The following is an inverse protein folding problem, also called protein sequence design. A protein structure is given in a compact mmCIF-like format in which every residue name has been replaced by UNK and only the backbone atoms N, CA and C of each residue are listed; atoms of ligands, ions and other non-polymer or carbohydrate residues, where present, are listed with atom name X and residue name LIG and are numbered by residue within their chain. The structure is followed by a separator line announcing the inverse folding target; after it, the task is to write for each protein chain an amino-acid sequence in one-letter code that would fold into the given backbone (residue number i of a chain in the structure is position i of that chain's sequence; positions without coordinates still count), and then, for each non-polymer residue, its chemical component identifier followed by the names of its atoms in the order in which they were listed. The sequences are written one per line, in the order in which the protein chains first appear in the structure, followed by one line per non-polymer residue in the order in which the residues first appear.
data_IF_127952502365
#
_entry.id   IF_127952502365
#
_cell.length_a   1.000
_cell.length_b   1.000
_cell.length_c   1.000
_cell.angle_alpha   90.00
_cell.angle_beta   90.00
_cell.angle_gamma   90.00
#
_symmetry.space_group_name_H-M   'P 1'
#
loop_
_entity.id
_entity.type
_entity.pdbx_description
1 polymer ?
#
# COMPACT_ATOMS: atom_id res chain seq x y z
N UNK A 1 11.12 24.99 1.86
CA UNK A 1 10.30 23.28 2.05
C UNK A 1 9.32 24.22 3.36
N UNK A 2 8.00 24.56 2.54
CA UNK A 2 7.40 24.99 4.18
C UNK A 2 7.05 23.87 4.96
N UNK A 3 6.83 23.91 6.02
CA UNK A 3 7.31 23.08 7.15
C UNK A 3 5.14 22.49 7.16
N UNK A 4 5.55 21.29 7.08
CA UNK A 4 3.85 20.80 6.92
C UNK A 4 2.84 21.13 8.47
N UNK A 5 1.42 21.75 8.34
CA UNK A 5 1.33 21.90 9.13
C UNK A 5 1.11 20.64 10.54
N UNK A 6 0.97 20.86 12.00
CA UNK A 6 1.02 20.20 12.91
C UNK A 6 -0.48 19.81 12.57
N UNK A 7 -0.99 18.52 12.68
CA UNK A 7 -2.32 17.72 12.88
C UNK A 7 -2.56 17.39 14.11
N UNK A 8 -4.00 18.00 15.03
CA UNK A 8 -3.87 17.10 16.22
C UNK A 8 -4.12 15.76 16.03
N UNK A 9 -4.56 15.29 17.24
CA UNK A 9 -4.73 14.06 17.46
C UNK A 9 -5.67 13.12 16.89
N UNK A 10 -6.57 13.93 17.12
CA UNK A 10 -8.02 13.74 16.74
C UNK A 10 -8.05 13.35 15.47
N UNK A 11 -7.38 13.80 14.35
CA UNK A 11 -7.05 13.22 12.85
C UNK A 11 -6.61 11.79 13.12
N UNK A 12 -5.64 11.79 13.55
CA UNK A 12 -5.02 10.82 13.87
C UNK A 12 -6.27 9.40 14.01
N UNK A 13 -7.43 9.26 15.43
CA UNK A 13 -8.31 9.19 15.46
C UNK A 13 -9.44 8.53 14.84
N UNK A 14 -9.60 10.00 13.89
CA UNK A 14 -10.34 9.91 12.64
C UNK A 14 -9.78 8.49 11.50
N UNK A 15 -9.03 8.60 11.46
CA UNK A 15 -8.04 7.77 10.45
C UNK A 15 -8.18 6.30 10.62
N UNK A 16 -7.96 6.18 12.28
CA UNK A 16 -8.04 4.62 12.50
C UNK A 16 -9.43 4.48 12.56
N UNK A 17 -10.56 4.94 13.04
CA UNK A 17 -11.99 4.74 12.33
C UNK A 17 -11.87 4.57 11.01
N UNK A 18 -11.71 5.11 10.28
CA UNK A 18 -11.65 5.27 8.52
C UNK A 18 -11.12 4.06 7.77
N UNK A 19 -9.82 3.13 8.63
CA UNK A 19 -9.06 2.47 8.14
C UNK A 19 -9.35 1.29 8.59
N UNK A 20 -11.04 1.25 9.00
CA UNK A 20 -11.48 -0.06 9.84
C UNK A 20 -10.71 -0.81 10.89
N UNK A 21 -9.97 0.14 11.59
CA UNK A 21 -9.24 -0.37 12.82
C UNK A 21 -10.48 -0.30 13.97
N UNK A 22 -11.47 -0.23 13.85
CA UNK A 22 -12.42 -0.18 15.21
C UNK A 22 -13.43 -1.53 14.69
N UNK A 23 -14.32 -2.01 15.63
CA UNK A 23 -15.30 -2.59 15.37
C UNK A 23 -16.11 -2.54 13.85
N UNK A 24 -17.01 -1.02 14.38
CA UNK A 24 -17.54 -0.44 13.59
C UNK A 24 -17.62 -0.26 12.20
N UNK A 25 -16.36 -0.05 11.69
CA UNK A 25 -16.16 -0.12 10.30
C UNK A 25 -15.19 -0.85 9.83
N UNK A 26 -15.01 -1.97 11.22
CA UNK A 26 -14.04 -3.65 10.45
C UNK A 26 -14.57 -4.19 9.19
N UNK A 27 -13.79 -4.57 8.07
CA UNK A 27 -14.21 -5.63 7.14
C UNK A 27 -15.07 -6.94 7.48
N UNK A 28 -15.91 -8.02 6.78
CA UNK A 28 -16.46 -8.52 7.14
C UNK A 28 -15.22 -9.43 7.05
N UNK A 29 -14.55 -9.42 6.13
CA UNK A 29 -13.29 -10.52 5.43
C UNK A 29 -12.55 -9.51 4.87
N UNK A 30 -11.17 -10.42 4.72
CA UNK A 30 -9.98 -9.79 4.27
C UNK A 30 -9.84 -9.00 2.75
N UNK A 31 -10.80 -9.55 1.88
CA UNK A 31 -11.02 -8.66 0.52
C UNK A 31 -11.60 -7.45 0.47
N UNK A 32 -12.90 -7.34 1.70
CA UNK A 32 -13.11 -6.49 1.76
C UNK A 32 -12.23 -5.00 2.50
N UNK A 33 -11.14 -5.61 3.79
CA UNK A 33 -9.77 -4.75 4.11
C UNK A 33 -9.67 -4.33 3.05
N UNK A 34 -9.46 -4.80 2.21
CA UNK A 34 -8.21 -4.55 1.05
C UNK A 34 -8.87 -3.47 0.31
N UNK A 35 -10.27 -3.92 -0.06
CA UNK A 35 -11.18 -3.19 -0.72
C UNK A 35 -11.60 -1.43 -0.26
N UNK A 36 -11.66 -2.03 0.90
CA UNK A 36 -12.45 -0.63 1.59
C UNK A 36 -10.82 0.58 1.42
N UNK A 37 -9.41 0.03 1.42
CA UNK A 37 -8.57 0.70 1.44
C UNK A 37 -7.90 1.05 -0.32
N UNK A 38 -8.71 0.32 -0.80
CA UNK A 38 -7.98 0.54 -2.03
C UNK A 38 -7.25 -0.66 -2.83
N UNK A 39 -5.63 -0.25 -1.84
CA UNK A 39 -4.10 -0.64 -1.94
C UNK A 39 -3.95 -0.73 -0.12
N UNK A 40 -3.44 -1.90 -0.24
CA UNK A 40 -2.81 -1.89 1.12
C UNK A 40 -1.10 -2.18 0.60
N UNK A 41 -0.22 -1.36 1.65
CA UNK A 41 1.15 -1.72 1.71
C UNK A 41 1.75 -3.19 1.73
N UNK A 42 2.36 -3.71 0.86
CA UNK A 42 3.11 -4.98 0.67
C UNK A 42 4.47 -5.42 0.36
N UNK A 43 4.78 -4.35 1.02
CA UNK A 43 6.37 -4.63 1.17
C UNK A 43 7.39 -5.83 1.58
N UNK A 44 6.80 -6.03 2.60
CA UNK A 44 7.54 -7.20 3.66
C UNK A 44 5.98 -8.14 3.80
N UNK A 45 6.16 -9.44 3.10
CA UNK A 45 5.68 -10.81 3.28
C UNK A 45 4.88 -10.67 4.52
N UNK A 46 5.93 -10.88 5.30
CA UNK A 46 5.32 -11.53 6.69
C UNK A 46 4.57 -10.39 7.17
N UNK A 47 4.58 -8.98 6.91
CA UNK A 47 3.66 -8.49 7.90
C UNK A 47 2.47 -8.02 7.43
N UNK A 48 1.86 -8.44 5.96
CA UNK A 48 0.53 -8.80 5.60
C UNK A 48 -0.28 -9.31 5.79
N UNK A 49 -0.49 -10.94 6.73
CA UNK A 49 -1.25 -10.88 7.50
C UNK A 49 -1.75 -10.23 8.47
N UNK A 50 -1.40 -10.07 9.33
CA UNK A 50 -1.15 -8.99 10.23
C UNK A 50 -1.94 -7.74 9.98
N UNK A 51 -1.64 -6.55 9.14
CA UNK A 51 -2.03 -5.55 8.31
C UNK A 51 -3.50 -5.66 7.71
N UNK A 52 -3.96 -7.16 7.49
CA UNK A 52 -5.37 -7.68 7.03
C UNK A 52 -6.18 -8.10 8.15
N UNK A 53 -5.60 -8.90 9.13
CA UNK A 53 -5.89 -9.46 10.56
C UNK A 53 -6.79 -8.56 11.21
N UNK A 54 -5.62 -7.36 11.33
CA UNK A 54 -6.32 -5.98 12.28
C UNK A 54 -7.47 -5.43 11.73
N UNK A 55 -7.69 -5.77 10.68
CA UNK A 55 -9.26 -4.81 10.03
C UNK A 55 -10.18 -5.82 9.90
N UNK A 56 -10.27 -7.03 9.95
CA UNK A 56 -11.06 -8.38 10.01
C UNK A 56 -10.89 -9.31 11.21
N UNK A 57 -11.71 -8.36 12.40
CA UNK A 57 -11.67 -9.28 13.78
C UNK A 57 -12.61 -10.57 13.34
N UNK A 58 -12.12 -11.58 13.90
CA UNK A 58 -12.78 -13.16 13.48
C UNK A 58 -11.55 -13.86 12.72
N UNK A 59 -11.14 -12.80 11.63
CA UNK A 59 -10.28 -13.73 10.78
C UNK A 59 -9.56 -14.26 11.01
N UNK A 60 -8.59 -15.62 10.33
CA UNK A 60 -7.72 -16.17 10.98
C UNK A 60 -6.65 -16.18 9.66
N UNK A 61 -5.27 -16.60 9.49
CA UNK A 61 -4.00 -16.54 8.51
C UNK A 61 -5.07 -17.45 7.28
N UNK A 62 -5.50 -18.35 8.16
CA UNK A 62 -5.92 -19.18 6.32
C UNK A 62 -6.83 -18.52 5.71
N UNK A 63 -7.24 -17.38 6.21
CA UNK A 63 -8.64 -17.00 4.69
C UNK A 63 -7.42 -15.66 4.18
N UNK A 64 -7.06 -15.49 5.23
CA UNK A 64 -5.47 -14.53 4.17
C UNK A 64 -5.09 -15.51 2.77
N UNK A 65 -4.69 -16.72 3.25
CA UNK A 65 -3.67 -17.73 2.68
C UNK A 65 -4.79 -18.11 1.13
N UNK A 66 -6.07 -17.90 1.66
CA UNK A 66 -7.11 -18.82 1.12
C UNK A 66 -7.70 -17.61 -0.17
N UNK A 67 -7.46 -16.18 0.18
CA UNK A 67 -7.75 -15.11 -0.76
C UNK A 67 -6.65 -14.54 -1.67
N UNK A 68 -5.26 -14.91 -1.43
CA UNK A 68 -4.72 -14.76 -2.31
C UNK A 68 -4.39 -16.39 -3.14
N UNK A 69 -4.95 -17.47 -2.57
CA UNK A 69 -4.60 -18.95 -3.66
C UNK A 69 -5.90 -18.96 -4.25
N UNK A 70 -6.80 -18.32 -3.92
CA UNK A 70 -8.19 -18.19 -5.11
C UNK A 70 -8.06 -17.02 -5.81
N UNK A 71 -7.00 -16.33 -5.95
CA UNK A 71 -6.42 -15.23 -6.91
C UNK A 71 -7.57 -14.00 -6.51
N UNK A 72 -8.07 -13.98 -5.38
CA UNK A 72 -9.41 -12.88 -4.87
C UNK A 72 -8.24 -10.89 -4.77
N UNK A 73 -7.29 -11.73 -4.14
CA UNK A 73 -6.16 -10.69 -3.63
C UNK A 73 -4.97 -11.49 -4.44
N UNK A 74 -4.07 -9.97 -5.16
CA UNK A 74 -2.74 -10.06 -5.85
C UNK A 74 -1.64 -9.29 -5.09
N UNK A 75 -0.51 -9.31 -5.14
CA UNK A 75 0.40 -8.24 -4.87
C UNK A 75 1.04 -7.53 -5.89
N UNK A 76 1.67 -6.60 -6.15
CA UNK A 76 2.15 -6.09 -7.60
C UNK A 76 2.75 -4.44 -6.97
N UNK A 77 2.96 -3.91 -8.11
CA UNK A 77 3.27 -2.51 -8.38
C UNK A 77 2.97 -1.79 -9.37
N UNK A 78 1.62 -1.47 -8.60
CA UNK A 78 0.33 -0.51 -8.90
C UNK A 78 0.63 1.02 -9.31
N UNK A 79 1.80 1.36 -8.50
CA UNK A 79 1.88 2.62 -7.89
C UNK A 79 3.15 2.76 -7.37
N UNK A 80 3.81 3.97 -7.37
CA UNK A 80 4.96 4.49 -7.12
C UNK A 80 6.45 3.52 -7.12
N UNK A 81 6.17 2.29 -7.75
CA UNK A 81 7.20 1.30 -7.78
C UNK A 81 7.08 0.42 -6.66
N UNK A 82 6.55 0.77 -5.42
CA UNK A 82 6.28 0.11 -4.39
C UNK A 82 4.68 -1.27 -4.34
N UNK A 83 5.73 -2.21 -4.00
CA UNK A 83 4.73 -3.55 -3.15
C UNK A 83 3.46 -2.96 -2.72
N UNK A 84 2.09 -3.39 -3.45
CA UNK A 84 1.18 -3.30 -2.79
C UNK A 84 0.14 -4.54 -3.02
N UNK A 85 -0.82 -4.73 -2.00
CA UNK A 85 -2.17 -5.78 -1.81
C UNK A 85 -3.20 -5.10 -2.74
N UNK A 86 -3.45 -5.60 -3.69
CA UNK A 86 -5.05 -4.92 -4.70
C UNK A 86 -6.50 -6.09 -4.32
N UNK A 87 -7.39 -6.10 -4.96
CA UNK A 87 -8.20 -7.20 -4.89
C UNK A 87 -7.34 -7.53 -6.63
N UNK A 88 -8.01 -8.33 -6.75
CA UNK A 88 -7.83 -9.15 -8.19
C UNK A 88 -8.62 -8.47 -9.01
N UNK A 89 -9.72 -7.55 -9.01
CA UNK A 89 -10.35 -6.60 -9.72
C UNK A 89 -10.24 -5.68 -9.77
N UNK A 90 -9.50 -4.93 -9.06
CA UNK A 90 -8.70 -3.64 -8.88
C UNK A 90 -7.31 -3.60 -9.78
N UNK A 91 -6.47 -4.86 -9.94
CA UNK A 91 -5.42 -4.93 -10.04
C UNK A 91 -5.23 -4.14 -11.54
N UNK A 92 -5.88 -4.60 -12.39
CA UNK A 92 -5.54 -3.60 -13.93
C UNK A 92 -6.00 -2.49 -14.10
N UNK A 93 -7.23 -1.83 -13.70
CA UNK A 93 -7.47 -0.68 -13.69
C UNK A 93 -6.76 0.37 -12.77
N UNK A 94 -6.38 0.22 -11.93
CA UNK A 94 -5.74 0.75 -10.49
C UNK A 94 -4.36 1.05 -11.79
N UNK A 95 -3.21 -0.40 -12.10
CA UNK A 95 -2.37 -0.15 -12.59
C UNK A 95 -2.62 0.57 -13.63
N UNK A 96 -3.40 0.40 -14.59
CA UNK A 96 -3.34 1.96 -15.69
C UNK A 96 -3.25 2.45 -15.80
N UNK A 97 -4.20 3.25 -14.31
CA UNK A 97 -4.50 4.43 -13.29
C UNK A 97 -3.42 5.29 -13.50
N UNK A 98 -2.42 4.72 -12.36
CA UNK A 98 -1.28 5.55 -11.55
C UNK A 98 -0.16 4.63 -12.01
N UNK A 99 0.74 4.08 -12.90
CA UNK A 99 1.79 3.47 -13.16
C UNK A 99 2.58 3.80 -14.69
N UNK A 100 2.15 5.12 -14.93
CA UNK A 100 2.05 5.65 -15.99
C UNK A 100 3.73 6.51 -16.55
N UNK A 101 4.22 6.93 -15.21
CA UNK A 101 5.18 7.51 -14.88
C UNK A 101 6.92 6.54 -14.50
N UNK A 102 6.67 4.92 -14.62
CA UNK A 102 7.74 4.44 -14.32
C UNK A 102 8.85 4.40 -15.52
N UNK A 103 9.75 5.78 -15.45
CA UNK A 103 10.88 5.44 -16.43
C UNK A 103 12.51 5.05 -15.87
N UNK A 104 12.31 4.10 -14.35
CA UNK A 104 12.95 3.72 -13.81
C UNK A 104 13.74 2.98 -14.31
N UNK A 105 12.77 1.66 -14.91
CA UNK A 105 13.07 0.73 -15.66
C UNK A 105 14.44 0.85 -16.55
N UNK A 106 14.09 1.80 -17.50
CA UNK A 106 14.78 1.81 -19.24
C UNK A 106 15.89 2.10 -19.12
N UNK A 107 16.32 3.56 -17.83
CA UNK A 107 17.31 3.48 -17.83
C UNK A 107 18.43 2.50 -17.31
N UNK A 108 17.93 1.73 -16.70
CA UNK A 108 18.84 0.26 -15.67
C UNK A 108 19.15 -0.69 -16.91
N UNK A 109 17.99 -0.68 -17.96
CA UNK A 109 17.89 -1.98 -19.22
C UNK A 109 19.08 -1.64 -19.48
N UNK A 110 19.52 -0.81 -19.96
CA UNK A 110 20.60 -0.32 -21.39
C UNK A 110 21.86 -0.32 -20.68
N UNK A 111 22.16 -0.49 -19.35
CA UNK A 111 23.43 -0.81 -18.67
C UNK A 111 23.49 -2.59 -18.27
N UNK A 112 22.35 -3.37 -18.77
CA UNK A 112 22.63 -4.70 -19.03
C UNK A 112 22.58 -5.28 -20.32
N UNK A 113 22.60 -4.13 -21.77
CA UNK A 113 22.10 -4.76 -22.50
C UNK A 113 20.73 -4.54 -23.15
N UNK A 114 19.66 -3.97 -22.72
CA UNK A 114 18.40 -4.07 -22.38
C UNK A 114 17.84 -5.01 -22.59
N UNK A 115 16.41 -5.07 -22.23
CA UNK A 115 15.34 -6.05 -22.73
C UNK A 115 14.61 -5.26 -24.00
N UNK A 116 14.71 -6.68 -24.83
CA UNK A 116 13.60 -6.57 -25.69
C UNK A 116 12.23 -6.80 -25.28
N UNK A 117 11.27 -6.46 -26.56
CA UNK A 117 10.09 -6.89 -26.74
C UNK A 117 9.74 -8.12 -27.16
N UNK A 118 10.77 -8.91 -27.22
CA UNK A 118 10.96 -10.06 -27.76
C UNK A 118 11.56 -11.38 -26.75
N UNK A 119 11.90 -10.77 -25.56
CA UNK A 119 12.63 -10.72 -24.28
C UNK A 119 11.84 -10.88 -23.39
N UNK A 120 11.10 -10.10 -23.33
CA UNK A 120 9.70 -9.95 -22.58
C UNK A 120 8.27 -10.70 -22.90
N UNK A 121 8.18 -11.21 -24.40
CA UNK A 121 7.24 -12.11 -24.57
C UNK A 121 7.61 -13.29 -24.30
N UNK A 122 9.00 -13.70 -24.67
CA UNK A 122 9.13 -15.19 -24.50
C UNK A 122 9.27 -15.51 -23.01
N UNK A 123 9.37 -14.68 -22.32
CA UNK A 123 9.81 -14.75 -20.70
C UNK A 123 8.04 -14.63 -19.81
N UNK A 124 7.38 -14.06 -20.69
CA UNK A 124 6.17 -13.98 -20.06
C UNK A 124 5.41 -15.24 -20.55
N UNK A 125 5.95 -16.20 -21.67
CA UNK A 125 5.20 -17.02 -22.31
C UNK A 125 6.38 -18.79 -21.52
N UNK A 126 7.06 -18.10 -21.18
CA UNK A 126 7.63 -19.06 -19.64
C UNK A 126 6.85 -19.38 -18.82
N UNK A 127 6.11 -18.06 -18.38
CA UNK A 127 5.37 -17.94 -16.92
C UNK A 127 3.89 -18.90 -17.04
N UNK A 128 3.43 -18.12 -18.47
CA UNK A 128 2.42 -18.69 -18.58
C UNK A 128 1.78 -20.50 -18.92
N UNK A 129 2.88 -20.76 -19.36
CA UNK A 129 3.06 -22.37 -19.42
C UNK A 129 3.27 -22.98 -18.44
N UNK A 130 4.19 -22.38 -17.77
CA UNK A 130 4.57 -23.69 -16.56
C UNK A 130 3.96 -23.09 -14.64
N UNK A 131 3.04 -22.31 -15.01
CA UNK A 131 2.60 -21.52 -13.75
C UNK A 131 1.01 -20.57 -13.42
N UNK A 132 0.35 -21.28 -14.71
CA UNK A 132 -1.00 -20.63 -14.58
C UNK A 132 -1.72 -20.09 -13.98
N UNK A 133 -2.19 -21.24 -12.54
CA UNK A 133 -2.69 -20.43 -11.78
C UNK A 133 -1.98 -21.07 -10.31
N UNK A 134 -1.16 -22.12 -10.24
CA UNK A 134 -0.65 -22.12 -9.14
C UNK A 134 0.36 -21.55 -8.52
N UNK A 135 0.63 -21.34 -9.85
CA UNK A 135 2.33 -19.93 -9.66
C UNK A 135 3.47 -20.60 -9.79
N UNK A 136 4.94 -20.17 -10.07
CA UNK A 136 6.23 -20.14 -9.85
C UNK A 136 6.90 -19.65 -8.99
N UNK A 137 7.77 -20.55 -7.99
CA UNK A 137 8.65 -19.42 -7.20
C UNK A 137 9.40 -18.42 -7.56
N UNK A 138 9.77 -17.31 -7.46
CA UNK A 138 10.62 -16.75 -7.95
C UNK A 138 12.43 -16.90 -8.60
N UNK A 139 12.82 -18.09 -7.69
CA UNK A 139 13.67 -18.64 -8.37
C UNK A 139 13.89 -19.63 -9.12
N UNK A 140 12.44 -20.61 -9.77
CA UNK A 140 12.40 -21.10 -10.49
C UNK A 140 12.05 -20.36 -11.87
N UNK A 141 11.04 -18.85 -11.56
CA UNK A 141 10.83 -18.42 -12.63
C UNK A 141 11.86 -17.85 -13.30
N UNK A 142 13.19 -17.06 -12.73
CA UNK A 142 14.19 -17.23 -12.98
C UNK A 142 15.49 -18.21 -13.72
N UNK A 143 14.99 -19.29 -13.13
CA UNK A 143 15.86 -20.80 -13.52
C UNK A 143 15.23 -21.17 -15.44
N UNK A 144 13.95 -20.60 -15.31
CA UNK A 144 13.45 -20.70 -16.40
C UNK A 144 13.83 -19.91 -17.81
N UNK A 145 14.01 -18.27 -17.38
CA UNK A 145 14.80 -17.64 -18.32
C UNK A 145 15.84 -18.11 -18.25
N UNK A 146 16.76 -18.17 -17.75
CA UNK A 146 18.39 -18.30 -17.50
C UNK A 146 18.71 -19.64 -18.70
N UNK A 147 17.79 -20.56 -18.58
CA UNK A 147 18.00 -21.97 -19.24
C UNK A 147 17.16 -21.73 -20.73
N UNK A 148 16.18 -20.52 -21.07
CA UNK A 148 15.99 -20.06 -22.40
C UNK A 148 17.09 -18.64 -22.72
N UNK A 149 17.86 -18.76 -22.47
CA UNK A 149 19.44 -17.81 -23.05
C UNK A 149 18.59 -16.45 -22.82
N UNK A 150 17.63 -16.04 -21.87
CA UNK A 150 17.45 -14.37 -22.15
C UNK A 150 18.42 -13.37 -21.57
N UNK A 151 19.12 -14.00 -20.44
CA UNK A 151 20.10 -13.52 -19.80
C UNK A 151 21.46 -12.97 -20.21
N UNK A 152 21.67 -13.67 -21.55
CA UNK A 152 23.28 -13.98 -21.85
C UNK A 152 23.93 -12.35 -22.46
N UNK A 153 22.79 -11.54 -22.71
CA UNK A 153 23.23 -10.13 -23.15
C UNK A 153 23.92 -9.32 -21.26
N UNK A 154 23.35 -9.28 -20.61
CA UNK A 154 23.56 -9.02 -19.16
C UNK A 154 24.48 -10.12 -18.51
N UNK A 155 24.72 -11.05 -18.95
CA UNK A 155 25.79 -11.96 -18.35
C UNK A 155 27.85 -11.44 -18.75
N UNK A 156 27.17 -11.07 -20.25
CA UNK A 156 28.16 -10.15 -21.06
C UNK A 156 28.18 -8.16 -21.24
N UNK A 157 27.79 -8.01 -20.03
CA UNK A 157 27.59 -6.41 -20.11
C UNK A 157 29.13 -6.41 -19.33
N UNK A 158 29.41 -5.24 -20.25
CA UNK A 158 31.25 -4.16 -19.90
C UNK A 158 30.91 -2.98 -19.63
N UNK A 159 29.42 -2.76 -19.14
CA UNK A 159 29.72 -0.81 -18.78
C UNK A 159 30.56 -1.00 -17.17
N UNK A 160 30.82 0.21 -17.06
CA UNK A 160 31.13 0.42 -15.78
C UNK A 160 30.23 0.70 -14.69
N UNK A 161 28.77 0.76 -15.08
CA UNK A 161 27.91 0.94 -14.14
C UNK A 161 27.11 -0.66 -13.89
N UNK A 162 27.52 -1.43 -14.54
CA UNK A 162 26.89 -2.89 -14.50
C UNK A 162 27.89 -3.62 -13.18
N UNK A 163 26.81 -4.34 -12.44
CA UNK A 163 27.44 -4.88 -11.40
C UNK A 163 28.89 -5.88 -11.64
N UNK A 164 29.34 -5.80 -11.15
CA UNK A 164 31.47 -6.56 -10.77
C UNK A 164 30.79 -8.12 -11.40
N UNK A 165 30.53 -8.72 -10.78
CA UNK A 165 29.92 -10.46 -11.01
C UNK A 165 29.31 -10.61 -12.05
N UNK A 166 29.10 -11.82 -12.84
CA UNK A 166 28.10 -11.99 -13.57
C UNK A 166 27.03 -12.66 -13.20
N UNK A 167 27.03 -13.22 -11.80
CA UNK A 167 25.83 -13.51 -10.63
C UNK A 167 25.18 -12.49 -10.46
N UNK A 168 25.87 -11.26 -10.38
CA UNK A 168 25.03 -9.99 -9.50
C UNK A 168 24.06 -9.19 -11.12
N UNK A 169 25.30 -9.14 -11.94
CA UNK A 169 24.65 -8.22 -13.38
C UNK A 169 23.39 -9.59 -13.82
N UNK A 170 23.45 -10.35 -13.97
CA UNK A 170 21.94 -11.69 -13.94
C UNK A 170 21.12 -12.02 -13.23
N UNK A 171 21.23 -11.62 -11.68
CA UNK A 171 20.06 -11.39 -10.70
C UNK A 171 19.62 -9.59 -11.13
N UNK A 172 20.28 -9.10 -11.06
CA UNK A 172 19.52 -7.49 -11.45
C UNK A 172 18.65 -7.44 -12.58
N UNK A 173 19.01 -8.49 -13.84
CA UNK A 173 18.61 -8.17 -15.46
C UNK A 173 17.52 -9.32 -15.04
N UNK A 174 17.32 -10.21 -14.16
CA UNK A 174 16.14 -11.02 -13.54
C UNK A 174 15.45 -9.90 -12.99
N UNK A 175 15.54 -9.52 -12.01
CA UNK A 175 14.83 -8.89 -11.32
C UNK A 175 14.17 -7.42 -12.15
N UNK A 176 14.67 -6.81 -13.27
CA UNK A 176 14.71 -5.66 -14.15
C UNK A 176 13.35 -6.42 -15.07
N UNK A 177 13.72 -7.63 -15.60
CA UNK A 177 12.47 -8.44 -16.86
C UNK A 177 11.08 -8.61 -15.41
N UNK A 178 11.27 -9.05 -14.21
CA UNK A 178 10.20 -9.03 -13.41
C UNK A 178 9.44 -7.99 -13.18
N UNK A 179 9.91 -6.88 -13.28
CA UNK A 179 9.60 -5.48 -12.89
C UNK A 179 9.11 -5.20 -14.09
N UNK A 180 9.32 -5.75 -15.10
CA UNK A 180 8.80 -4.61 -16.71
C UNK A 180 7.79 -5.73 -16.91
N UNK A 181 7.65 -6.81 -16.38
CA UNK A 181 6.47 -7.87 -16.48
C UNK A 181 5.27 -7.37 -15.75
N UNK A 182 5.67 -7.46 -14.68
CA UNK A 182 4.53 -6.81 -13.66
C UNK A 182 4.09 -5.38 -14.01
N UNK A 183 5.04 -4.41 -14.37
CA UNK A 183 4.47 -3.10 -14.91
C UNK A 183 3.64 -2.98 -15.94
N UNK A 184 3.79 -4.26 -16.84
CA UNK A 184 2.77 -4.37 -18.25
C UNK A 184 1.69 -5.19 -17.80
N UNK A 185 1.85 -5.42 -16.46
CA UNK A 185 0.47 -6.40 -16.39
C UNK A 185 0.16 -8.08 -16.83
N UNK A 186 1.79 -8.16 -17.06
CA UNK A 186 1.68 -9.99 -17.87
C UNK A 186 1.93 -10.70 -16.48
N UNK A 187 2.57 -10.62 -15.32
CA UNK A 187 2.99 -11.37 -14.13
C UNK A 187 2.67 -10.97 -12.98
N UNK A 188 2.08 -11.92 -12.19
CA UNK A 188 1.95 -10.93 -10.87
C UNK A 188 1.76 -11.85 -9.71
N UNK A 189 2.12 -11.31 -8.40
CA UNK A 189 2.51 -12.26 -7.50
C UNK A 189 1.06 -12.53 -6.39
N UNK A 190 0.55 -13.85 -6.87
CA UNK A 190 -0.85 -14.41 -6.15
C UNK A 190 -0.43 -15.36 -5.46
N UNK A 191 -0.49 -16.60 -5.48
CA UNK A 191 -0.83 -17.38 -4.20
C UNK A 191 0.62 -17.11 -3.09
N UNK A 192 -0.05 -17.51 -1.92
CA UNK A 192 1.25 -17.88 -0.80
C UNK A 192 2.00 -19.22 -0.88
N UNK A 193 3.54 -18.53 -0.94
CA UNK A 193 4.11 -19.92 -0.44
C UNK A 193 4.48 -19.76 0.94
N UNK A 194 5.53 -20.57 1.78
CA UNK A 194 6.39 -20.27 3.18
C UNK A 194 6.13 -18.84 3.47
N UNK A 195 7.25 -18.23 2.43
CA UNK A 195 7.66 -16.75 3.42
C UNK A 195 7.86 -16.21 1.66
N UNK A 196 7.04 -16.38 0.88
CA UNK A 196 7.30 -15.58 -0.54
C UNK A 196 6.00 -15.87 -1.14
N UNK A 197 5.09 -15.03 -1.74
CA UNK A 197 3.84 -14.94 -3.11
C UNK A 197 4.85 -15.77 -4.28
N UNK A 198 4.05 -16.25 -5.16
CA UNK A 198 4.22 -17.36 -6.23
C UNK A 198 3.69 -16.27 -7.43
N UNK A 199 4.17 -16.25 -8.53
CA UNK A 199 3.83 -15.17 -9.76
C UNK A 199 3.47 -16.65 -10.60
N UNK A 200 2.65 -15.08 -10.91
CA UNK A 200 1.38 -16.16 -12.35
C UNK A 200 1.18 -15.39 -13.21
N UNK A 201 0.50 -15.79 -14.24
CA UNK A 201 0.47 -15.28 -15.68
C UNK A 201 -1.03 -13.41 -15.11
N UNK A 202 -0.57 -13.05 -15.13
CA UNK A 202 -1.82 -11.40 -14.55
C UNK A 202 -2.97 -11.55 -15.44
N UNK A 203 -2.68 -12.18 -16.66
CA UNK A 203 -4.21 -12.03 -17.38
C UNK A 203 -5.30 -13.03 -17.42
N UNK A 204 -4.65 -14.28 -16.79
CA UNK A 204 -5.90 -15.31 -15.41
C UNK A 204 -7.09 -14.24 -14.66
N UNK A 205 -6.30 -12.69 -15.06
CA UNK A 205 -7.39 -12.12 -13.71
C UNK A 205 -8.06 -11.38 -14.22
N UNK A 206 -9.15 -10.73 -13.30
CA UNK A 206 -10.70 -9.78 -14.23
C UNK A 206 -10.18 -8.98 -14.99
N UNK A 207 -10.54 -8.34 -16.47
CA UNK A 207 -10.10 -7.20 -17.03
C UNK A 207 -10.04 -6.23 -16.22
N UNK A 208 -9.75 -5.04 -16.70
CA UNK A 208 -9.53 -3.93 -16.73
C UNK A 208 -10.92 -2.96 -16.64
N UNK A 209 -12.19 -3.54 -17.38
CA UNK A 209 -13.12 -3.03 -17.44
C UNK A 209 -14.78 -2.60 -16.29
N UNK A 210 -13.83 -3.61 -14.88
CA UNK A 210 -14.61 -3.16 -13.95
C UNK A 210 -13.75 -3.40 -12.43
N UNK A 211 -13.96 -2.46 -11.50
CA UNK A 211 -13.27 -2.66 -10.55
C UNK A 211 -14.07 -3.12 -9.64
N UNK A 212 -13.58 -3.48 -8.14
CA UNK A 212 -15.00 -4.10 -6.73
C UNK A 212 -15.29 -3.12 -7.01
N UNK A 213 -15.85 -1.65 -6.69
CA UNK A 213 -16.34 -1.15 -6.34
C UNK A 213 -17.42 -0.85 -7.48
N UNK A 214 -17.88 -1.29 -8.34
CA UNK A 214 -18.76 -1.35 -9.47
C UNK A 214 -18.47 -0.08 -11.07
N UNK A 215 -17.49 0.46 -10.33
CA UNK A 215 -16.83 1.38 -11.47
C UNK A 215 -15.99 1.08 -12.78
N UNK A 216 -16.76 1.46 -13.88
CA UNK A 216 -16.66 0.67 -14.80
C UNK A 216 -15.23 2.04 -15.88
N UNK A 217 -13.89 1.12 -16.09
CA UNK A 217 -13.11 1.68 -16.32
C UNK A 217 -12.92 1.75 -17.53
N UNK A 218 -12.50 2.99 -18.25
CA UNK A 218 -12.26 3.74 -18.96
C UNK A 218 -10.56 3.67 -19.42
N UNK A 219 -9.79 2.87 -20.40
CA UNK A 219 -8.77 3.79 -20.49
C UNK A 219 -8.51 5.11 -21.13
N UNK A 220 -9.37 5.42 -22.27
CA UNK A 220 -9.55 6.82 -22.15
C UNK A 220 -9.77 7.97 -21.37
N UNK A 221 -10.31 7.61 -20.62
CA UNK A 221 -10.90 8.39 -19.49
C UNK A 221 -10.17 8.49 -17.76
N UNK A 222 -9.02 8.53 -18.44
CA UNK A 222 -8.03 8.70 -16.57
C UNK A 222 -8.73 9.78 -16.02
N UNK A 223 -9.50 10.70 -16.42
CA UNK A 223 -9.91 11.64 -14.98
C UNK A 223 -11.04 11.03 -14.33
N UNK A 224 -11.89 10.60 -14.99
CA UNK A 224 -12.86 9.11 -14.27
C UNK A 224 -12.31 7.99 -13.20
N UNK A 225 -11.24 7.53 -13.79
CA UNK A 225 -10.85 7.00 -13.03
C UNK A 225 -9.25 6.91 -12.02
N UNK A 226 -9.04 8.53 -12.00
CA UNK A 226 -8.41 9.07 -10.87
C UNK A 226 -9.16 9.87 -9.70
N UNK A 227 -10.44 10.08 -10.44
CA UNK A 227 -11.89 10.48 -9.70
C UNK A 227 -11.97 9.72 -8.77
N UNK A 228 -11.82 8.13 -9.18
CA UNK A 228 -12.70 6.60 -8.62
C UNK A 228 -11.48 6.58 -7.50
N UNK A 229 -9.70 6.61 -7.22
CA UNK A 229 -9.12 6.30 -6.80
C UNK A 229 -9.24 7.55 -5.77
N UNK A 230 -9.64 8.66 -6.12
CA UNK A 230 -9.53 9.68 -4.97
C UNK A 230 -10.56 9.58 -3.94
N UNK A 231 -12.06 9.19 -4.53
CA UNK A 231 -13.19 8.90 -4.01
C UNK A 231 -12.54 7.31 -3.10
N UNK A 232 -11.76 6.82 -2.96
CA UNK A 232 -11.89 5.35 -2.51
C UNK A 232 -10.77 5.56 -1.56
N UNK A 233 -9.61 6.20 -1.75
CA UNK A 233 -8.39 6.66 -0.84
C UNK A 233 -9.33 7.86 0.06
N UNK A 234 -10.20 9.08 -0.18
CA UNK A 234 -10.65 9.62 0.68
C UNK A 234 -11.76 8.80 2.14
N UNK A 235 -12.05 7.80 1.32
CA UNK A 235 -13.37 6.78 2.15
C UNK A 235 -12.88 6.22 2.90
N UNK A 236 -11.50 5.52 2.63
CA UNK A 236 -10.79 4.29 3.34
C UNK A 236 -9.80 4.88 4.18
N UNK A 237 -9.19 5.98 3.43
CA UNK A 237 -7.93 7.00 4.84
C UNK A 237 -8.17 8.22 5.06
N UNK A 238 -9.15 8.16 5.05
CA UNK A 238 -10.15 10.42 5.44
C UNK A 238 -9.64 10.39 7.39
N UNK A 239 -9.44 11.05 7.72
CA UNK A 239 -9.46 12.53 6.67
C UNK A 239 -7.79 12.86 6.18
N UNK A 240 -7.87 13.11 4.61
CA UNK A 240 -6.25 13.10 4.04
C UNK A 240 -6.49 14.47 3.10
N UNK A 241 -5.33 15.11 2.77
CA UNK A 241 -5.17 16.27 2.11
C UNK A 241 -4.90 15.62 0.89
N UNK A 242 -5.16 16.71 0.23
CA UNK A 242 -4.34 16.71 -1.36
C UNK A 242 -3.08 16.20 -1.64
N UNK A 243 -1.92 16.84 -0.53
CA UNK A 243 -0.60 16.54 -0.37
C UNK A 243 -0.77 14.45 -0.17
N UNK A 244 -1.29 13.85 0.68
CA UNK A 244 -1.57 12.99 0.68
C UNK A 244 -2.10 11.91 -0.89
N UNK A 245 -2.84 12.35 -1.03
CA UNK A 245 -3.24 11.40 -1.97
C UNK A 245 -2.25 11.72 -3.61
N UNK A 246 -1.68 12.93 -3.46
CA UNK A 246 -0.42 13.12 -4.68
C UNK A 246 0.90 12.22 -3.97
N UNK A 247 1.05 12.08 -2.85
CA UNK A 247 1.97 10.91 -2.44
C UNK A 247 2.06 9.86 -2.17
N UNK A 248 0.47 9.40 -2.65
CA UNK A 248 0.18 8.05 -2.24
C UNK A 248 0.04 7.17 -3.25
N UNK A 249 -0.22 7.78 -4.25
CA UNK A 249 -1.27 7.67 -5.72
C UNK A 249 0.14 8.00 -7.04
N UNK A 250 1.38 8.85 -6.55
CA UNK A 250 2.52 9.41 -7.20
C UNK A 250 2.09 10.31 -8.16
N UNK A 251 0.74 10.87 -8.08
CA UNK A 251 -0.08 12.11 -8.99
C UNK A 251 1.04 13.17 -8.66
N UNK A 252 1.29 14.04 -9.82
CA UNK A 252 1.30 15.61 -9.57
C UNK A 252 -0.13 16.05 -8.72
N UNK A 253 0.76 16.97 -7.94
CA UNK A 253 -0.36 17.67 -7.05
C UNK A 253 -1.85 18.44 -7.55
N UNK A 254 -1.74 18.80 -8.81
CA UNK A 254 -2.85 19.58 -9.53
C UNK A 254 -3.84 18.14 -10.11
N UNK A 255 -3.17 16.91 -10.59
CA UNK A 255 -3.81 15.85 -10.85
C UNK A 255 -4.81 15.34 -9.38
N UNK A 256 -4.03 15.03 -8.52
CA UNK A 256 -4.69 14.68 -7.16
C UNK A 256 -5.76 15.87 -6.37
N UNK A 257 -5.50 17.18 -6.13
CA UNK A 257 -6.44 18.15 -6.42
C UNK A 257 -7.73 18.39 -7.18
N UNK A 258 -7.59 17.79 -8.47
CA UNK A 258 -8.68 17.92 -9.14
C UNK A 258 -9.73 16.68 -9.46
N UNK A 259 -8.76 15.23 -8.98
CA UNK A 259 -9.74 14.09 -8.79
C UNK A 259 -10.34 14.05 -7.15
N UNK A 260 -9.34 14.84 -6.10
CA UNK A 260 -10.28 14.61 -4.58
C UNK A 260 -11.77 15.71 -5.14
N UNK A 261 -11.29 16.85 -6.20
CA UNK A 261 -12.05 17.84 -5.98
C UNK A 261 -13.55 17.19 -6.85
N UNK A 262 -13.32 16.66 -7.32
CA UNK A 262 -14.10 15.61 -8.86
C UNK A 262 -15.33 14.47 -7.88
N UNK A 263 -14.00 14.28 -7.14
CA UNK A 263 -14.86 12.94 -6.05
C UNK A 263 -16.03 14.12 -5.09
N UNK A 264 -15.36 15.14 -4.70
CA UNK A 264 -16.77 15.63 -3.72
C UNK A 264 -17.84 16.29 -4.95
N UNK A 265 -17.47 16.44 -6.00
CA UNK A 265 -18.47 17.06 -6.82
C UNK A 265 -19.79 15.85 -7.49
N UNK A 266 -19.31 14.77 -7.31
CA UNK A 266 -19.72 13.62 -8.26
C UNK A 266 -19.93 12.37 -7.16
N UNK A 267 -20.17 12.87 -5.62
CA UNK A 267 -20.68 11.87 -4.54
C UNK A 267 -21.02 12.73 -3.33
N UNK A 268 -21.96 12.22 -2.89
CA UNK A 268 -22.25 12.79 -1.28
C UNK A 268 -21.14 12.20 -0.17
N UNK A 269 -20.99 11.02 -0.64
CA UNK A 269 -20.15 10.13 0.20
C UNK A 269 -18.41 10.62 0.71
N UNK A 270 -18.26 11.93 0.11
CA UNK A 270 -16.57 12.31 0.45
C UNK A 270 -17.23 14.09 0.25
N UNK A 271 -16.65 15.00 1.38
CA UNK A 271 -16.71 16.03 1.93
C UNK A 271 -15.36 16.58 1.85
N UNK A 272 -15.50 17.52 1.50
CA UNK A 272 -14.36 18.70 1.80
C UNK A 272 -14.75 19.19 3.47
N UNK A 273 -13.38 19.23 4.56
CA UNK A 273 -13.71 19.37 6.00
C UNK A 273 -12.68 20.49 6.21
N UNK A 274 -12.98 21.28 7.49
CA UNK A 274 -11.48 22.19 7.72
C UNK A 274 -11.28 21.50 9.09
N UNK A 275 -10.46 21.73 9.90
CA UNK A 275 -10.17 21.58 11.61
C UNK A 275 -10.81 23.29 12.21
N UNK A 276 -11.72 22.84 13.42
CA UNK A 276 -11.76 24.07 14.06
C UNK A 276 -12.18 23.60 15.16
N UNK A 277 -11.63 24.02 16.37
CA UNK A 277 -11.32 24.21 17.69
C UNK A 277 -11.76 22.42 17.92
N UNK A 278 -10.98 21.57 17.23
CA UNK A 278 -10.62 20.34 17.34
C UNK A 278 -11.76 19.09 16.38
N UNK A 279 -12.45 20.00 16.02
CA UNK A 279 -13.66 19.54 15.18
C UNK A 279 -13.30 19.74 13.44
N UNK A 280 -14.25 18.41 13.11
CA UNK A 280 -14.16 19.08 11.48
C UNK A 280 -15.65 19.61 11.09
N UNK A 281 -15.55 20.77 10.52
CA UNK A 281 -16.62 21.64 9.57
C UNK A 281 -16.62 21.21 8.22
N UNK A 282 -17.25 21.64 7.29
CA UNK A 282 -17.70 21.47 6.57
C UNK A 282 -17.19 22.39 5.21
N UNK A 283 -15.88 22.46 4.58
CA UNK A 283 -15.44 23.66 4.12
C UNK A 283 -15.45 23.98 2.70
N UNK A 284 -16.15 25.01 2.24
CA UNK A 284 -16.59 25.70 0.41
C UNK A 284 -15.51 25.43 0.02
N UNK A 285 -15.96 25.30 -1.51
CA UNK A 285 -14.41 25.13 -2.54
C UNK A 285 -13.79 26.60 -2.34
N UNK A 286 -12.26 25.83 -2.27
CA UNK A 286 -11.58 27.10 -2.38
C UNK A 286 -11.76 28.03 -3.42
N UNK A 287 -11.34 29.39 -2.91
CA UNK A 287 -11.17 30.43 -4.24
C UNK A 287 -9.51 30.41 -4.41
N UNK A 288 -8.43 30.03 -3.77
CA UNK A 288 -7.35 30.40 -3.91
C UNK A 288 -6.24 28.78 -3.92
N UNK A 289 -5.55 28.92 -4.23
CA UNK A 289 -4.48 27.23 -4.38
C UNK A 289 -4.30 27.01 -3.31
N UNK A 290 -3.98 28.62 -2.47
CA UNK A 290 -3.02 28.03 -1.39
C UNK A 290 -3.85 27.91 0.20
N UNK A 291 -5.31 27.94 -0.20
CA UNK A 291 -6.26 27.31 0.64
C UNK A 291 -6.74 25.82 0.89
N UNK A 292 -5.83 25.22 -0.67
CA UNK A 292 -6.33 23.76 -0.85
C UNK A 292 -5.20 23.28 1.15
N UNK A 293 -4.33 23.52 1.30
CA UNK A 293 -3.62 23.24 2.44
C UNK A 293 -4.00 23.55 4.08
N UNK A 294 -5.43 23.97 3.70
CA UNK A 294 -5.88 23.58 4.97
C UNK A 294 -7.00 22.48 4.98
N UNK A 295 -7.28 22.00 3.42
CA UNK A 295 -8.50 21.48 3.43
C UNK A 295 -8.26 20.04 4.15
N UNK A 296 -9.28 19.18 4.26
CA UNK A 296 -9.43 17.65 4.14
C UNK A 296 -10.18 17.23 3.63
N UNK A 297 -9.93 15.69 3.00
CA UNK A 297 -11.40 15.01 2.46
C UNK A 297 -11.51 13.85 3.04
N UNK A 298 -12.99 13.48 2.97
CA UNK A 298 -12.92 12.05 4.27
C UNK A 298 -14.37 11.69 3.71
N UNK A 299 -14.59 10.16 4.35
CA UNK A 299 -16.15 10.08 3.97
C UNK A 299 -17.21 11.06 4.77
N UNK A 300 -18.32 11.28 4.64
CA UNK A 300 -19.35 12.19 4.89
C UNK A 300 -19.47 12.28 6.16
N UNK A 301 -19.94 10.79 6.72
CA UNK A 301 -19.93 10.13 8.00
C UNK A 301 -19.31 9.86 9.31
N UNK A 302 -18.11 10.66 8.76
CA UNK A 302 -16.86 10.23 9.44
C UNK A 302 -16.79 11.07 11.07
N UNK A 303 -17.38 12.29 10.86
CA UNK A 303 -17.51 12.90 12.14
C UNK A 303 -18.30 12.01 13.39
N UNK A 304 -19.72 11.42 13.01
CA UNK A 304 -20.40 10.60 13.84
C UNK A 304 -19.78 9.16 14.33
N UNK A 305 -19.36 8.55 13.14
CA UNK A 305 -18.56 7.63 13.10
C UNK A 305 -17.48 7.04 14.44
N UNK A 306 -16.78 8.48 14.59
CA UNK A 306 -15.78 9.28 15.45
C UNK A 306 -15.93 9.28 16.91
N UNK A 307 -17.20 9.52 16.91
CA UNK A 307 -17.96 10.46 18.15
C UNK A 307 -18.62 9.06 18.83
N UNK A 308 -19.08 8.28 18.21
CA UNK A 308 -19.81 6.82 18.64
C UNK A 308 -19.07 5.90 18.84
N UNK A 309 -17.67 5.58 18.28
CA UNK A 309 -16.53 4.83 18.39
C UNK A 309 -15.08 5.48 19.05
N UNK A 310 -15.21 6.62 20.03
CA UNK A 310 -14.10 7.37 20.38
C UNK A 310 -13.11 6.36 21.57
N UNK A 311 -14.14 5.75 22.09
CA UNK A 311 -13.35 4.85 23.28
C UNK A 311 -12.73 3.78 22.62
N UNK A 312 -13.33 2.77 21.12
CA UNK A 312 -12.62 2.42 20.55
C UNK A 312 -11.20 2.64 19.37
N UNK A 313 -11.53 4.03 18.85
CA UNK A 313 -10.10 4.70 18.31
C UNK A 313 -8.92 4.71 19.24
N UNK A 314 -9.51 5.33 20.70
CA UNK A 314 -8.45 5.02 21.82
C UNK A 314 -7.54 4.25 22.08
N UNK A 315 -7.98 2.73 21.66
CA UNK A 315 -7.73 1.76 22.27
C UNK A 315 -5.73 1.29 22.06
N UNK A 316 -5.48 0.89 22.76
CA UNK A 316 -4.31 0.25 22.53
C UNK A 316 -4.11 -0.67 21.25
N UNK A 317 -3.32 -0.62 20.42
CA UNK A 317 -3.05 -1.37 18.95
C UNK A 317 -1.96 -1.52 18.56
N UNK A 318 -1.77 -3.04 18.26
CA UNK A 318 -0.07 -3.14 17.81
C UNK A 318 -0.35 -3.54 16.20
N UNK A 319 0.46 -2.64 15.27
CA UNK A 319 -0.03 -2.97 13.43
C UNK A 319 1.69 -3.02 13.58
N UNK A 320 1.61 -3.72 12.46
CA UNK A 320 2.42 -4.72 11.39
C UNK A 320 3.58 -3.72 11.13
N UNK A 321 4.68 -3.70 10.40
CA UNK A 321 5.13 -2.67 9.67
C UNK A 321 4.84 -2.89 8.22
N UNK A 322 4.98 -1.10 7.82
CA UNK A 322 4.50 -0.66 6.61
C UNK A 322 2.89 -0.68 6.52
N UNK A 323 2.46 -0.55 8.33
CA UNK A 323 0.55 -0.02 7.90
C UNK A 323 0.37 1.20 7.40
N UNK A 324 -1.12 0.65 6.93
CA UNK A 324 -1.56 2.11 6.11
C UNK A 324 -1.53 2.82 7.27
N UNK A 325 -1.35 2.75 8.44
CA UNK A 325 -2.03 4.30 8.93
C UNK A 325 -0.61 5.28 9.20
N UNK A 326 0.37 4.61 8.67
CA UNK A 326 1.56 5.12 9.00
C UNK A 326 2.10 5.57 7.68
N UNK A 327 1.98 4.51 6.78
CA UNK A 327 2.93 4.94 5.34
C UNK A 327 1.56 5.55 4.13
N UNK A 328 0.60 4.86 4.33
CA UNK A 328 -0.41 6.32 3.65
C UNK A 328 -0.58 7.44 3.90
N UNK A 329 0.13 8.12 4.39
CA UNK A 329 0.31 9.86 4.67
C UNK A 329 1.30 10.07 4.18
N UNK A 330 1.31 11.66 3.80
CA UNK A 330 2.57 12.56 3.62
C UNK A 330 2.59 13.07 5.38
N UNK A 331 1.70 13.79 5.36
CA UNK A 331 1.65 14.33 6.63
C UNK A 331 0.94 12.99 7.96
N UNK A 332 2.05 12.89 9.17
CA UNK A 332 1.81 11.83 9.91
C UNK A 332 1.77 13.00 11.48
N UNK A 333 1.68 14.35 11.59
CA UNK A 333 2.01 14.82 13.04
C UNK A 333 1.00 14.45 13.87
N UNK A 334 0.14 13.73 13.50
CA UNK A 334 -1.22 13.80 14.58
C UNK A 334 -1.19 12.13 14.63
N UNK A 335 -0.08 11.54 14.38
CA UNK A 335 0.48 10.32 14.82
C UNK A 335 1.60 10.18 15.70
N UNK A 336 2.87 10.96 15.13
CA UNK A 336 3.76 10.81 16.09
C UNK A 336 4.70 12.26 15.28
N UNK A 337 5.61 12.51 16.05
CA UNK A 337 6.74 13.32 15.84
C UNK A 337 8.03 12.69 15.28
N UNK A 338 8.72 13.73 14.86
CA UNK A 338 9.97 13.59 14.31
C UNK A 338 10.95 12.33 15.23
N UNK A 339 10.62 12.63 16.63
CA UNK A 339 11.34 11.17 17.51
C UNK A 339 10.73 10.17 16.98
N UNK A 340 9.35 10.03 17.18
CA UNK A 340 8.99 9.05 16.85
C UNK A 340 9.28 8.66 15.42
N UNK A 341 9.19 9.31 14.50
CA UNK A 341 9.85 9.16 12.93
C UNK A 341 11.21 8.35 12.64
N UNK A 342 12.04 9.30 13.58
CA UNK A 342 13.15 8.31 13.96
C UNK A 342 13.24 6.84 14.62
N UNK A 343 12.39 6.68 15.25
CA UNK A 343 11.85 5.41 15.85
C UNK A 343 11.69 4.43 14.94
N UNK A 344 10.44 4.81 14.32
CA UNK A 344 10.07 4.15 12.94
C UNK A 344 11.19 3.27 12.08
N UNK A 345 11.72 4.24 12.05
CA UNK A 345 12.68 4.14 10.61
C UNK A 345 13.89 4.70 10.84
N UNK A 346 14.86 4.17 11.58
CA UNK A 346 16.20 4.97 11.89
C UNK A 346 17.21 4.77 10.79
N UNK A 347 17.49 4.29 10.11
CA UNK A 347 18.42 4.78 9.12
C UNK A 347 17.71 5.50 7.59
N UNK A 348 16.65 5.80 7.86
CA UNK A 348 15.72 6.60 6.86
C UNK A 348 16.03 5.72 5.58
N UNK A 349 15.98 4.32 5.37
CA UNK A 349 16.45 3.56 4.20
C UNK A 349 14.83 2.96 3.56
N UNK A 350 13.75 3.53 4.48
CA UNK A 350 12.18 3.17 4.18
C UNK A 350 11.58 0.95 4.87
N UNK A 351 12.81 0.97 5.41
CA UNK A 351 12.66 -0.14 6.32
C UNK A 351 11.76 0.14 7.30
N UNK A 352 10.59 0.04 7.80
CA UNK A 352 9.81 0.70 8.54
C UNK A 352 9.84 -0.13 10.10
N UNK A 353 9.72 0.26 11.04
CA UNK A 353 9.10 -1.29 12.24
C UNK A 353 7.66 -1.14 12.46
N UNK A 354 7.06 -2.28 13.15
CA UNK A 354 5.75 -2.39 13.60
C UNK A 354 5.06 -1.00 14.79
N UNK A 355 4.12 -0.76 14.41
CA UNK A 355 3.80 0.43 15.76
C UNK A 355 2.84 -0.32 16.44
N UNK A 356 3.48 0.86 18.09
CA UNK A 356 2.28 0.40 18.84
C UNK A 356 1.87 1.99 19.17
N UNK A 357 0.52 2.40 19.23
CA UNK A 357 -0.42 3.66 19.18
C UNK A 357 -1.25 3.16 20.54
N UNK A 358 -1.41 4.40 21.14
CA UNK A 358 -2.14 4.43 22.27
C UNK A 358 -3.13 5.30 22.17
N UNK A 359 -4.20 6.02 22.24
CA UNK A 359 -5.02 7.22 21.98
C UNK A 359 -4.57 8.19 20.99
N UNK A 360 -4.20 6.95 19.79
CA UNK A 360 -4.29 7.68 18.66
C UNK A 360 -2.41 7.97 18.22
N UNK A 361 -1.50 8.31 18.94
CA UNK A 361 -0.66 8.33 19.35
C UNK A 361 0.93 7.33 19.34
N UNK A 362 1.64 7.54 18.72
CA UNK A 362 2.79 6.41 18.82
C UNK A 362 3.42 6.39 20.11
N UNK A 363 3.81 5.49 20.78
CA UNK A 363 4.32 5.02 21.80
C UNK A 363 4.98 4.29 21.70
N UNK A 364 5.25 3.58 21.39
CA UNK A 364 6.80 2.71 20.45
C UNK A 364 6.42 1.50 19.63
N UNK A 365 7.73 1.10 18.87
CA UNK A 365 7.80 -0.04 17.91
C UNK A 365 8.25 -1.24 18.62
N UNK A 366 8.11 -2.19 17.97
CA UNK A 366 8.57 -3.38 17.96
C UNK A 366 9.70 -4.01 17.05
N UNK A 367 10.41 -4.09 16.78
CA UNK A 367 11.60 -4.22 15.58
C UNK A 367 11.22 -6.27 15.86
N UNK A 368 11.57 -6.91 14.71
CA UNK A 368 11.55 -8.48 14.67
C UNK A 368 12.82 -9.05 16.02
N UNK A 369 13.87 -8.22 15.24
CA UNK A 369 14.89 -8.91 16.51
C UNK A 369 15.33 -8.64 17.50
N UNK A 370 14.21 -7.64 18.21
CA UNK A 370 14.63 -6.66 19.81
C UNK A 370 12.83 -6.76 20.03
N UNK A 371 12.90 -6.80 21.53
CA UNK A 371 11.65 -6.45 22.49
C UNK A 371 10.78 -5.28 22.15
N UNK A 372 9.87 -4.91 22.90
CA UNK A 372 9.65 -3.32 22.54
C UNK A 372 10.79 -2.21 23.24
N UNK A 373 10.36 -1.06 21.64
CA UNK A 373 11.16 0.07 22.19
C UNK A 373 10.42 0.79 22.06
N UNK A 374 10.61 1.53 23.46
CA UNK A 374 9.38 2.82 23.98
C UNK A 374 9.95 4.10 23.18
N UNK A 375 8.97 4.77 22.92
CA UNK A 375 9.34 6.48 22.82
C UNK A 375 9.64 7.32 23.96
N UNK A 376 8.97 7.22 25.09
CA UNK A 376 8.66 7.58 26.82
C UNK A 376 8.96 6.83 27.54
N UNK A 377 9.72 6.56 28.32
CA UNK A 377 9.52 5.91 29.54
C UNK A 377 8.50 5.14 30.03
N UNK A 378 8.06 3.79 30.04
CA UNK A 378 6.67 3.22 30.21
C UNK A 378 6.26 3.14 31.73
N UNK A 379 4.91 3.48 32.01
CA UNK A 379 4.53 2.99 33.47
C UNK A 379 4.57 1.50 33.41
N UNK A 380 4.75 0.31 34.20
CA UNK A 380 4.74 -0.60 34.53
C UNK A 380 3.58 -1.75 34.44
N UNK A 381 2.37 -0.93 34.35
CA UNK A 381 1.09 -1.18 33.82
C UNK A 381 0.80 -1.37 32.38
N UNK A 382 1.34 -0.35 31.64
CA UNK A 382 1.31 0.08 30.20
C UNK A 382 2.38 -0.91 29.27
N UNK A 383 3.61 -0.97 30.10
CA UNK A 383 4.79 -1.94 29.56
C UNK A 383 4.11 -3.26 30.17
N UNK A 384 3.57 -3.63 30.59
CA UNK A 384 3.06 -5.15 31.15
C UNK A 384 1.74 -5.43 29.64
N UNK A 385 0.84 -4.72 29.92
CA UNK A 385 -0.30 -4.54 28.23
C UNK A 385 0.06 -4.35 26.90
N UNK A 386 1.19 -3.74 26.71
CA UNK A 386 1.77 -3.86 25.66
C UNK A 386 2.29 -5.19 25.29
N UNK A 387 3.69 -5.43 26.02
CA UNK A 387 4.06 -6.96 26.12
C UNK A 387 2.89 -8.37 25.19
N UNK A 388 1.94 -8.40 26.49
CA UNK A 388 0.58 -8.89 26.60
C UNK A 388 -0.14 -8.95 24.81
N UNK A 389 -0.22 -7.79 24.45
CA UNK A 389 -0.95 -7.26 23.13
C UNK A 389 -0.05 -8.54 22.19
N UNK A 390 1.00 -7.73 22.37
CA UNK A 390 2.26 -8.33 20.90
C UNK A 390 2.16 -9.84 21.22
N UNK A 391 2.26 -10.46 22.11
CA UNK A 391 2.25 -12.17 22.72
C UNK A 391 1.17 -12.14 22.01
N UNK A 392 0.04 -11.98 21.82
CA UNK A 392 -1.51 -12.62 21.70
C UNK A 392 -1.48 -12.61 20.02
N UNK A 393 -1.14 -11.37 19.67
CA UNK A 393 -1.01 -11.23 18.07
C UNK A 393 -0.13 -12.24 17.55
N UNK A 394 1.01 -12.25 18.07
CA UNK A 394 2.09 -13.42 17.44
C UNK A 394 1.66 -14.61 17.40
N UNK A 395 0.78 -15.05 18.56
CA UNK A 395 0.55 -16.60 18.39
C UNK A 395 -0.83 -16.48 17.72
N UNK A 396 -1.83 -15.41 17.17
CA UNK A 396 -2.35 -15.28 16.57
C UNK A 396 -2.09 -15.70 14.39
N UNK A 397 -0.96 -15.52 14.73
CA UNK A 397 -0.42 -15.50 13.02
C UNK A 397 0.58 -16.62 12.28
N UNK A 398 0.73 -17.31 13.68
CA UNK A 398 0.94 -19.00 13.57
C UNK A 398 0.16 -19.83 13.16
#
# INVERSE_FOLDING_TARGET
MSACPTLPVMVSLARIVSQGLVPATSATNVVQAVNNLLAVQGQQVSALPHALLERTPGAKFSDVTTAFNQLELVRSRPMRGTVHITSAADYHWLRLTLNQRSNYSLRNQSILGGISETDLETAWQLVKTHAPTQGIRRKDMFALWLQAGLAVKAQNATSPQAPPTEQARVNRWCNLMMWELDRQGLVVEGPMGTNEHRFIDATCLPAATSAASGFKFDPTDLRAARLEVARRYAYGHGPVSVADLARWAALPVTQARQALEDAVSNSELIVRVKIEENTFTPAAPPKAVKEYNQLLYMRADLPDLLADNLSQARRLIYLPAFDELHVGYRNRTCLTDDAGEKLICPTANGLFRPLIVNNGRLIAVRPASSGVIWLDKPTPYMDKRVNKLVDNRLESLQ
#
